data_IF_778234184833
#
_entry.id   IF_778234184833
#
_cell.length_a   1.000
_cell.length_b   1.000
_cell.length_c   1.000
_cell.angle_alpha   90.00
_cell.angle_beta   90.00
_cell.angle_gamma   90.00
#
_symmetry.space_group_name_H-M   'P 1'
#
loop_
_entity.id
_entity.type
_entity.pdbx_description
1 polymer ?
#
# COMPACT_ATOMS: atom_id res chain seq x y z
N UNK A 1 -31.25 33.77 1.92
CA UNK A 1 -30.41 34.34 3.06
C UNK A 1 -29.47 33.44 3.87
N UNK A 2 -30.79 31.90 4.30
CA UNK A 2 -29.80 31.35 4.97
C UNK A 2 -28.87 30.11 4.38
N UNK A 3 -27.79 30.34 3.48
CA UNK A 3 -27.20 29.52 2.91
C UNK A 3 -25.53 30.30 2.98
N UNK A 4 -26.21 31.77 2.97
CA UNK A 4 -24.26 32.81 3.15
C UNK A 4 -24.01 32.80 4.65
N UNK A 5 -24.96 32.43 5.46
CA UNK A 5 -24.86 32.62 6.80
C UNK A 5 -24.25 31.10 7.29
N UNK A 6 -25.00 30.11 6.69
CA UNK A 6 -24.71 28.71 7.49
C UNK A 6 -22.66 29.07 6.58
N UNK A 7 -22.64 29.05 5.25
CA UNK A 7 -21.28 29.32 4.34
C UNK A 7 -20.27 30.05 5.29
N UNK A 8 -20.45 30.91 5.71
CA UNK A 8 -20.00 31.90 7.21
C UNK A 8 -19.57 31.13 8.12
N UNK A 9 -20.68 30.41 8.69
CA UNK A 9 -20.25 29.77 9.68
C UNK A 9 -19.72 28.16 9.68
N UNK A 10 -19.55 27.66 8.45
CA UNK A 10 -18.71 26.48 7.59
C UNK A 10 -17.54 27.09 8.15
N UNK A 11 -17.02 28.24 7.31
CA UNK A 11 -16.13 29.39 7.48
C UNK A 11 -14.86 28.99 8.89
N UNK A 12 -15.94 29.59 9.66
CA UNK A 12 -15.42 29.52 11.28
C UNK A 12 -15.20 28.17 11.98
N UNK A 13 -15.91 27.09 11.62
CA UNK A 13 -15.62 25.72 11.75
C UNK A 13 -14.56 25.70 11.47
N UNK A 14 -14.35 25.60 9.97
CA UNK A 14 -12.62 25.47 9.07
C UNK A 14 -11.63 26.12 9.74
N UNK A 15 -11.42 27.35 10.41
CA UNK A 15 -10.09 28.04 10.57
C UNK A 15 -10.39 27.69 12.16
N UNK A 16 -11.13 26.93 12.68
CA UNK A 16 -11.00 26.25 14.15
C UNK A 16 -10.50 24.97 14.02
N UNK A 17 -10.21 24.44 13.06
CA UNK A 17 -10.26 22.92 12.59
C UNK A 17 -11.47 22.59 13.34
N UNK A 18 -12.34 22.68 12.85
CA UNK A 18 -13.90 22.16 13.18
C UNK A 18 -14.35 21.01 12.48
N UNK A 19 -13.25 20.28 11.49
CA UNK A 19 -13.83 19.17 10.39
C UNK A 19 -15.03 18.55 10.82
N UNK A 20 -15.01 18.02 11.64
CA UNK A 20 -15.79 16.63 11.82
C UNK A 20 -17.31 17.12 12.27
N UNK A 21 -17.49 18.50 12.46
CA UNK A 21 -18.62 19.24 12.92
C UNK A 21 -19.20 19.75 11.47
N UNK A 22 -17.83 20.34 10.39
CA UNK A 22 -18.53 20.72 9.19
C UNK A 22 -19.16 19.40 8.62
N UNK A 23 -18.68 18.06 8.10
CA UNK A 23 -18.64 17.13 7.96
C UNK A 23 -20.02 16.77 8.51
N UNK A 24 -20.23 16.59 9.81
CA UNK A 24 -21.84 16.07 10.17
C UNK A 24 -22.85 17.39 10.34
N UNK A 25 -22.75 18.18 9.94
CA UNK A 25 -23.37 19.23 9.71
C UNK A 25 -24.18 19.12 8.08
N UNK A 26 -23.45 19.06 7.60
CA UNK A 26 -23.73 19.14 5.55
C UNK A 26 -24.04 17.62 5.53
N UNK A 27 -23.76 16.56 6.01
CA UNK A 27 -24.19 15.25 5.83
C UNK A 27 -25.64 15.37 6.50
N UNK A 28 -26.25 16.04 7.38
CA UNK A 28 -27.40 16.18 7.94
C UNK A 28 -28.56 16.73 6.80
N UNK A 29 -28.06 17.77 5.76
CA UNK A 29 -28.87 17.96 4.96
C UNK A 29 -28.71 16.52 3.51
N UNK A 30 -29.86 16.62 3.05
CA UNK A 30 -30.14 15.56 2.02
C UNK A 30 -29.25 15.84 0.26
N UNK A 31 -28.79 15.00 0.11
CA UNK A 31 -28.04 15.37 -0.99
C UNK A 31 -28.45 15.97 -1.92
N UNK A 32 -30.09 16.14 -2.03
CA UNK A 32 -30.53 16.86 -3.48
C UNK A 32 -30.89 17.98 -2.71
N UNK A 33 -30.41 18.55 -1.97
CA UNK A 33 -30.49 19.74 -1.42
C UNK A 33 -29.09 20.52 -1.17
N UNK A 34 -28.03 19.29 -1.20
CA UNK A 34 -26.79 20.07 -1.05
C UNK A 34 -26.52 21.15 -2.68
N UNK A 35 -26.45 22.63 -2.17
CA UNK A 35 -25.41 22.88 -3.11
C UNK A 35 -24.04 22.73 -3.37
N UNK A 36 -23.93 23.09 -4.52
CA UNK A 36 -22.59 23.13 -5.22
C UNK A 36 -20.89 23.59 -4.10
N UNK A 37 -21.49 25.26 -3.67
CA UNK A 37 -20.84 25.29 -2.18
C UNK A 37 -20.58 24.41 -1.36
N UNK A 38 -22.03 23.99 -0.43
CA UNK A 38 -21.90 22.97 0.81
C UNK A 38 -21.30 21.57 0.13
N UNK A 39 -21.25 21.11 -1.09
CA UNK A 39 -20.39 19.93 -1.64
C UNK A 39 -19.06 20.32 -1.35
N UNK A 40 -18.19 21.68 -2.26
CA UNK A 40 -16.92 21.79 -1.83
C UNK A 40 -16.52 22.18 -0.49
N UNK A 41 -17.32 22.85 0.57
CA UNK A 41 -16.97 22.53 1.80
C UNK A 41 -16.85 21.36 1.97
N UNK A 42 -17.94 20.58 2.32
CA UNK A 42 -17.89 18.87 2.55
C UNK A 42 -16.64 18.12 1.85
N UNK A 43 -15.85 18.03 0.74
CA UNK A 43 -15.13 17.58 0.10
C UNK A 43 -13.62 18.39 0.71
N UNK A 44 -13.69 19.96 1.06
CA UNK A 44 -12.19 20.47 2.18
C UNK A 44 -12.51 19.97 3.26
N UNK A 45 -13.31 19.90 4.27
CA UNK A 45 -13.84 18.79 5.15
C UNK A 45 -13.12 17.87 5.12
N UNK A 46 -13.51 16.78 4.21
CA UNK A 46 -12.93 15.87 4.39
C UNK A 46 -11.28 15.37 3.96
N UNK A 47 -10.62 16.20 2.54
CA UNK A 47 -9.35 16.31 2.81
C UNK A 47 -8.40 16.89 3.69
N UNK A 48 -9.02 17.45 4.67
CA UNK A 48 -8.42 17.84 6.08
C UNK A 48 -8.75 16.75 7.38
N UNK A 49 -9.36 16.13 7.15
CA UNK A 49 -9.53 14.64 8.08
C UNK A 49 -8.88 13.64 7.45
N UNK A 50 -8.52 13.55 6.39
CA UNK A 50 -7.50 11.81 5.49
C UNK A 50 -8.67 11.19 4.72
N UNK A 51 -9.86 11.75 4.79
CA UNK A 51 -11.18 11.06 4.18
C UNK A 51 -10.68 11.65 2.62
N UNK A 52 -10.11 11.11 2.02
CA UNK A 52 -9.48 11.78 0.10
C UNK A 52 -10.40 10.70 -0.24
N UNK A 53 -11.00 9.69 -0.48
CA UNK A 53 -11.99 9.46 -1.02
C UNK A 53 -13.02 9.48 -1.30
N UNK A 54 -13.80 9.74 -0.12
CA UNK A 54 -14.86 10.70 0.22
C UNK A 54 -14.93 11.86 -0.77
N UNK A 55 -14.01 12.83 -0.18
CA UNK A 55 -13.68 14.06 -0.38
C UNK A 55 -13.44 14.03 -2.32
N UNK A 56 -13.20 12.96 -3.15
CA UNK A 56 -13.13 12.53 -4.30
C UNK A 56 -14.65 12.28 -4.88
N UNK A 57 -15.13 11.94 -4.38
CA UNK A 57 -16.68 11.25 -4.77
C UNK A 57 -17.35 12.60 -4.57
N UNK A 58 -17.62 12.98 -3.72
CA UNK A 58 -18.49 14.51 -3.32
C UNK A 58 -17.70 15.48 -4.43
N UNK A 59 -16.77 15.80 -4.30
CA UNK A 59 -16.28 16.48 -5.67
C UNK A 59 -16.43 15.66 -7.27
N UNK A 60 -16.69 14.86 -7.69
CA UNK A 60 -16.99 14.30 -8.89
C UNK A 60 -18.61 14.29 -9.21
N UNK A 61 -19.72 14.32 -7.84
CA UNK A 61 -20.77 14.27 -8.18
C UNK A 61 -21.21 15.71 -8.58
N UNK A 62 -20.32 16.73 -8.56
CA UNK A 62 -20.47 18.55 -9.30
C UNK A 62 -19.83 18.62 -10.06
N UNK A 63 -19.29 17.58 -10.67
CA UNK A 63 -18.36 17.77 -12.10
C UNK A 63 -18.17 18.46 -12.85
N UNK A 64 -19.61 18.94 -13.41
CA UNK A 64 -20.13 19.98 -14.64
C UNK A 64 -20.14 21.16 -14.25
N UNK A 65 -20.35 21.55 -12.85
CA UNK A 65 -19.83 22.87 -12.96
C UNK A 65 -18.11 22.73 -11.86
N UNK A 66 -17.83 22.27 -11.54
CA UNK A 66 -16.55 21.75 -11.22
C UNK A 66 -15.31 22.24 -11.95
N UNK A 67 -15.30 21.37 -13.24
CA UNK A 67 -14.38 21.32 -14.09
C UNK A 67 -13.79 22.65 -14.63
N UNK A 68 -14.49 23.81 -14.15
CA UNK A 68 -14.26 25.37 -14.65
C UNK A 68 -14.04 25.95 -13.01
N UNK A 69 -13.99 25.31 -12.35
CA UNK A 69 -13.28 26.23 -10.68
C UNK A 69 -12.36 25.49 -10.54
N UNK A 70 -11.14 26.74 -10.01
CA UNK A 70 -9.45 26.54 -9.85
C UNK A 70 -9.73 25.68 -8.17
N UNK A 71 -10.64 26.19 -7.55
CA UNK A 71 -10.66 25.53 -6.37
C UNK A 71 -11.26 24.33 -6.29
N UNK A 72 -12.09 23.93 -6.91
CA UNK A 72 -12.47 22.74 -6.77
C UNK A 72 -11.37 21.43 -7.68
N UNK A 73 -10.66 21.78 -8.85
CA UNK A 73 -9.56 21.40 -9.50
C UNK A 73 -8.42 21.23 -8.37
N UNK A 74 -8.00 22.23 -7.05
CA UNK A 74 -7.00 22.19 -6.75
C UNK A 74 -7.65 21.00 -5.41
N UNK A 75 -8.62 21.34 -4.92
CA UNK A 75 -9.53 20.19 -3.98
C UNK A 75 -9.14 18.78 -4.80
N UNK A 76 -9.08 18.30 -5.61
CA UNK A 76 -9.29 17.10 -6.55
C UNK A 76 -8.14 15.97 -6.44
N UNK A 77 -6.99 17.41 -6.77
CA UNK A 77 -5.78 17.24 -6.95
C UNK A 77 -5.25 16.82 -5.89
N UNK A 78 -5.36 17.62 -4.85
CA UNK A 78 -5.13 17.72 -3.22
C UNK A 78 -5.42 16.29 -2.55
N UNK A 79 -6.70 15.50 -3.62
CA UNK A 79 -7.16 14.18 -2.24
C UNK A 79 -6.42 12.85 -3.87
N UNK A 80 -6.50 13.53 -5.05
CA UNK A 80 -5.85 12.39 -5.89
C UNK A 80 -4.13 12.26 -5.72
N UNK A 81 -3.55 13.22 -4.98
CA UNK A 81 -2.17 13.23 -4.33
C UNK A 81 -1.87 12.25 -3.42
N UNK A 82 -2.98 13.00 -2.49
CA UNK A 82 -2.98 11.99 -1.53
C UNK A 82 -3.10 10.09 -1.01
N UNK A 83 -4.01 10.00 -2.15
CA UNK A 83 -4.17 8.28 -2.28
C UNK A 83 -3.49 8.03 -3.78
N UNK A 84 -2.18 8.40 -4.18
CA UNK A 84 -0.97 8.13 -4.75
C UNK A 84 -1.43 7.80 -6.29
N UNK A 85 -2.62 8.51 -6.67
CA UNK A 85 -2.92 8.53 -7.61
C UNK A 85 -2.41 9.51 -8.81
N UNK A 86 -1.66 9.67 -8.89
CA UNK A 86 -0.49 11.39 -9.48
C UNK A 86 -0.52 11.83 -10.70
N UNK A 87 -1.18 11.08 -11.50
CA UNK A 87 -1.42 10.72 -13.06
C UNK A 87 -2.62 11.92 -12.78
N UNK A 88 -3.83 11.52 -12.18
CA UNK A 88 -5.02 12.49 -11.61
C UNK A 88 -4.62 12.99 -11.19
N UNK A 89 -3.99 13.21 -10.13
CA UNK A 89 -3.78 14.65 -9.17
C UNK A 89 -2.71 15.63 -10.11
N UNK A 90 -2.02 15.57 -11.32
CA UNK A 90 -1.06 16.34 -12.16
C UNK A 90 -2.20 16.91 -13.14
N UNK A 91 -3.33 15.84 -13.48
CA UNK A 91 -4.01 16.67 -14.46
C UNK A 91 -5.27 17.53 -13.81
N UNK A 92 -5.58 17.36 -12.53
CA UNK A 92 -6.44 18.36 -11.85
C UNK A 92 -5.55 19.74 -11.50
N UNK A 93 -4.14 19.57 -10.87
CA UNK A 93 -3.58 20.77 -10.81
C UNK A 93 -3.36 21.64 -12.06
N UNK A 94 -2.72 20.95 -12.60
CA UNK A 94 -2.39 21.68 -14.23
C UNK A 94 -3.89 22.31 -14.86
N UNK A 95 -5.15 21.90 -14.82
CA UNK A 95 -6.15 21.90 -15.05
C UNK A 95 -6.85 23.84 -14.05
N UNK A 96 -6.28 23.30 -12.61
CA UNK A 96 -6.13 24.68 -11.63
C UNK A 96 -5.40 25.79 -12.24
N UNK A 97 -4.16 25.36 -12.41
CA UNK A 97 -3.55 26.10 -13.03
C UNK A 97 -3.75 26.89 -14.34
N UNK A 98 -4.42 25.96 -14.69
CA UNK A 98 -4.91 27.27 -16.14
C UNK A 98 -6.02 27.86 -15.78
N UNK A 99 -6.98 27.53 -14.96
CA UNK A 99 -7.67 27.93 -14.68
C UNK A 99 -7.22 29.79 -13.66
N UNK A 100 -6.53 29.37 -12.64
CA UNK A 100 -5.52 30.28 -11.91
C UNK A 100 -4.31 30.66 -12.18
N UNK A 101 -3.40 30.84 -12.81
CA UNK A 101 -1.94 31.14 -12.95
C UNK A 101 -1.14 31.38 -11.73
N UNK A 102 -0.40 31.32 -11.56
CA UNK A 102 0.37 31.76 -10.85
C UNK A 102 -0.25 31.59 -8.92
N UNK A 103 -0.43 30.37 -8.77
CA UNK A 103 -1.22 30.05 -8.14
C UNK A 103 -0.05 29.64 -6.87
N UNK A 104 0.99 29.43 -5.71
CA UNK A 104 1.96 29.21 -5.93
C UNK A 104 1.60 27.69 -5.00
N UNK A 105 0.65 27.56 -4.09
CA UNK A 105 0.27 26.18 -3.74
C UNK A 105 -0.33 25.23 -5.24
N UNK A 106 -0.46 25.45 -5.85
CA UNK A 106 -0.48 24.76 -7.44
C UNK A 106 0.40 24.13 -7.88
N UNK A 107 1.62 25.32 -8.34
CA UNK A 107 2.56 25.16 -8.73
C UNK A 107 3.65 24.34 -7.80
N UNK A 108 3.68 24.81 -6.49
CA UNK A 108 4.29 24.21 -5.40
C UNK A 108 3.90 21.80 -5.72
N UNK A 109 2.57 22.30 -5.41
CA UNK A 109 2.29 20.38 -6.03
C UNK A 109 1.94 20.09 -6.81
N UNK A 110 2.68 20.55 -8.18
CA UNK A 110 2.79 20.38 -9.45
C UNK A 110 4.38 19.88 -9.81
N UNK A 111 5.08 20.59 -9.12
CA UNK A 111 6.86 20.19 -8.64
C UNK A 111 7.07 18.94 -8.38
N UNK A 112 6.19 19.08 -6.81
CA UNK A 112 6.51 17.84 -6.08
C UNK A 112 5.70 16.68 -6.79
N UNK A 113 4.74 16.82 -7.40
CA UNK A 113 4.18 15.54 -8.15
C UNK A 113 4.81 15.16 -9.51
N UNK A 114 5.09 15.53 -9.78
CA UNK A 114 5.64 15.24 -11.73
C UNK A 114 6.74 14.52 -11.67
N UNK A 115 7.88 14.32 -10.45
CA UNK A 115 9.04 13.07 -10.16
C UNK A 115 7.97 11.87 -9.90
N UNK A 116 7.00 12.05 -9.04
CA UNK A 116 6.77 10.74 -8.30
C UNK A 116 5.64 10.35 -9.38
N UNK A 117 4.97 11.15 -10.42
CA UNK A 117 4.75 10.67 -11.67
C UNK A 117 4.99 9.95 -12.20
N UNK A 118 6.13 10.42 -12.34
CA UNK A 118 6.95 9.80 -13.19
C UNK A 118 7.57 7.92 -13.11
N UNK A 119 7.81 8.45 -11.67
CA UNK A 119 8.38 7.22 -10.95
C UNK A 119 7.25 5.99 -11.35
N UNK A 120 5.99 6.17 -10.64
CA UNK A 120 5.03 5.09 -11.04
C UNK A 120 4.35 5.00 -12.19
N UNK A 121 4.37 5.85 -13.51
CA UNK A 121 4.95 5.13 -14.77
C UNK A 121 5.61 4.24 -14.66
N UNK A 122 7.12 4.35 -14.22
CA UNK A 122 8.04 3.75 -14.66
C UNK A 122 7.81 2.35 -14.33
N UNK A 123 7.44 2.66 -13.07
CA UNK A 123 7.19 1.25 -11.93
C UNK A 123 6.15 0.78 -12.52
N UNK A 124 4.88 0.98 -12.98
CA UNK A 124 3.56 0.50 -14.10
C UNK A 124 4.60 -0.61 -15.09
N UNK A 125 5.66 -0.12 -15.88
CA UNK A 125 6.02 -0.20 -17.26
C UNK A 125 6.89 -1.76 -16.53
N UNK A 126 7.56 -1.59 -15.45
CA UNK A 126 8.10 -2.89 -14.83
C UNK A 126 7.17 -3.56 -14.21
N UNK A 127 6.32 -3.52 -13.93
CA UNK A 127 5.14 -4.56 -13.32
C UNK A 127 4.50 -5.40 -14.78
N UNK A 128 4.20 -4.43 -16.14
CA UNK A 128 3.88 -5.03 -16.86
C UNK A 128 4.96 -6.15 -17.55
N UNK A 129 6.10 -5.74 -17.46
CA UNK A 129 6.79 -6.43 -18.12
C UNK A 129 7.35 -7.64 -17.25
N UNK A 130 7.00 -7.64 -16.36
CA UNK A 130 7.36 -8.65 -15.29
C UNK A 130 6.18 -9.62 -15.32
N UNK A 131 5.01 -8.93 -15.19
CA UNK A 131 3.63 -9.86 -15.62
C UNK A 131 3.72 -10.90 -16.75
N UNK A 132 4.27 -10.05 -17.85
CA UNK A 132 4.54 -10.72 -19.32
C UNK A 132 5.25 -11.83 -19.15
N UNK A 133 6.65 -11.73 -17.89
CA UNK A 133 7.73 -12.99 -18.13
C UNK A 133 6.52 -13.95 -17.27
N UNK A 134 5.74 -13.71 -16.40
CA UNK A 134 5.43 -14.70 -15.02
C UNK A 134 4.60 -15.62 -16.06
N UNK A 135 3.70 -14.68 -16.71
CA UNK A 135 2.79 -15.41 -18.06
C UNK A 135 3.55 -16.52 -18.73
N UNK A 136 4.65 -15.85 -19.62
CA UNK A 136 5.10 -16.55 -20.44
C UNK A 136 5.71 -17.81 -19.35
N UNK A 137 6.45 -17.54 -18.41
CA UNK A 137 7.35 -19.22 -17.56
C UNK A 137 6.01 -19.80 -17.31
N UNK A 138 5.04 -19.40 -17.40
CA UNK A 138 3.83 -20.08 -16.80
C UNK A 138 3.53 -20.13 -15.64
N UNK A 139 4.04 -19.16 -14.62
CA UNK A 139 4.25 -18.64 -13.27
C UNK A 139 2.32 -18.08 -12.96
N UNK A 140 1.81 -17.29 -13.70
CA UNK A 140 0.37 -17.43 -13.11
C UNK A 140 -0.71 -18.00 -13.75
N UNK A 141 -0.17 -19.13 -14.91
CA UNK A 141 -1.32 -20.01 -15.73
C UNK A 141 -0.83 -21.50 -14.77
N UNK A 142 0.10 -21.38 -13.99
CA UNK A 142 0.56 -22.62 -12.83
C UNK A 142 -0.95 -22.85 -11.34
N UNK A 143 -1.81 -22.33 -11.33
CA UNK A 143 -2.68 -22.04 -10.43
C UNK A 143 -3.48 -23.70 -10.59
N UNK A 144 -3.07 -23.78 -11.45
CA UNK A 144 -4.01 -25.34 -11.33
C UNK A 144 -3.06 -26.87 -11.51
N UNK A 145 -1.79 -26.70 -11.79
CA UNK A 145 -1.38 -28.01 -11.98
C UNK A 145 0.39 -27.51 -12.01
N UNK A 146 1.17 -27.77 -10.79
CA UNK A 146 2.34 -28.08 -10.42
C UNK A 146 2.35 -28.89 -9.22
N UNK A 147 2.56 -30.13 -8.83
CA UNK A 147 3.05 -30.66 -7.51
C UNK A 147 4.83 -29.98 -7.22
N UNK A 148 4.85 -29.57 -6.27
CA UNK A 148 6.34 -29.68 -5.61
C UNK A 148 6.30 -28.41 -5.00
N UNK A 149 6.88 -28.06 -3.58
CA UNK A 149 6.99 -29.27 -2.63
C UNK A 149 7.04 -28.66 -0.76
N UNK A 150 6.25 -27.62 -0.80
CA UNK A 150 6.20 -27.64 0.62
C UNK A 150 4.97 -27.98 1.17
N UNK A 151 5.33 -28.92 1.91
CA UNK A 151 4.43 -29.82 3.19
C UNK A 151 4.39 -28.42 4.45
N UNK A 152 2.85 -28.23 4.48
CA UNK A 152 3.08 -27.16 5.44
C UNK A 152 3.64 -27.48 7.25
N UNK A 153 3.84 -29.14 7.28
CA UNK A 153 4.38 -29.59 8.25
C UNK A 153 5.56 -29.28 8.28
N UNK A 154 6.63 -29.07 7.40
CA UNK A 154 7.79 -28.92 7.10
C UNK A 154 8.35 -27.33 7.01
N UNK A 155 7.29 -26.53 6.74
CA UNK A 155 7.44 -25.12 6.18
C UNK A 155 8.34 -23.87 7.17
N UNK A 156 7.31 -24.53 8.49
CA UNK A 156 7.79 -23.53 10.14
C UNK A 156 8.79 -24.04 10.37
N UNK A 157 10.09 -23.22 10.81
CA UNK A 157 10.93 -23.51 12.16
C UNK A 157 10.33 -23.42 13.48
N UNK A 158 10.29 -25.08 13.77
CA UNK A 158 9.91 -25.16 15.27
C UNK A 158 11.12 -24.48 16.38
N UNK A 159 11.29 -23.45 16.60
CA UNK A 159 11.94 -22.87 18.15
C UNK A 159 11.17 -22.37 18.93
N UNK A 160 11.44 -22.15 20.12
CA UNK A 160 11.09 -21.52 21.41
C UNK A 160 10.80 -19.90 20.49
N UNK A 161 12.01 -19.50 20.05
CA UNK A 161 11.94 -18.45 19.99
C UNK A 161 10.71 -17.63 18.56
N UNK A 162 10.58 -18.41 17.55
CA UNK A 162 9.49 -18.57 16.84
C UNK A 162 8.44 -17.83 17.73
N UNK A 163 8.20 -19.52 18.63
CA UNK A 163 6.77 -19.92 19.04
C UNK A 163 6.42 -18.28 20.13
N UNK A 164 7.03 -17.62 20.85
CA UNK A 164 7.45 -16.33 21.86
C UNK A 164 6.61 -14.99 20.61
N UNK A 165 7.66 -15.11 19.94
CA UNK A 165 7.92 -13.88 19.19
C UNK A 165 7.06 -13.43 18.01
N UNK A 166 6.57 -14.75 16.96
CA UNK A 166 6.29 -14.45 15.90
C UNK A 166 4.39 -15.73 15.38
N UNK A 167 5.07 -16.32 16.43
CA UNK A 167 3.71 -17.65 16.56
C UNK A 167 2.07 -17.02 16.89
N UNK A 168 1.17 -16.47 16.06
CA UNK A 168 -0.15 -16.06 16.81
C UNK A 168 -0.80 -17.21 17.13
N UNK A 169 -1.66 -17.08 18.24
CA UNK A 169 -3.08 -17.92 18.23
C UNK A 169 -3.64 -17.79 16.90
N UNK A 170 -4.61 -18.89 16.59
CA UNK A 170 -5.76 -19.35 15.62
C UNK A 170 -6.40 -18.44 15.16
N UNK A 171 -6.68 -17.33 14.22
CA UNK A 171 -8.13 -16.82 13.59
C UNK A 171 -8.87 -16.92 13.27
N UNK A 172 -10.17 -16.28 13.37
CA UNK A 172 -11.48 -16.60 12.78
C UNK A 172 -12.20 -15.71 11.47
N UNK A 173 -12.93 -15.81 10.94
CA UNK A 173 -13.55 -14.79 9.98
C UNK A 173 -13.20 -13.29 10.09
N UNK A 174 -13.74 -13.23 11.85
CA UNK A 174 -14.17 -11.51 12.39
C UNK A 174 -12.77 -11.11 12.13
N UNK A 175 -11.87 -12.10 12.35
CA UNK A 175 -10.07 -11.26 12.45
C UNK A 175 -9.62 -10.82 11.40
N UNK A 176 -10.31 -11.56 9.97
CA UNK A 176 -9.74 -11.30 8.73
C UNK A 176 -10.19 -9.97 8.43
N UNK A 177 -11.37 -10.25 8.88
CA UNK A 177 -12.70 -8.63 7.98
C UNK A 177 -11.71 -7.45 8.49
N UNK A 178 -11.49 -7.94 9.76
CA UNK A 178 -11.18 -6.64 10.80
C UNK A 178 -9.78 -5.83 10.08
N UNK A 179 -8.67 -7.21 10.32
CA UNK A 179 -7.45 -6.60 9.51
C UNK A 179 -7.77 -6.03 7.93
N UNK A 180 -8.21 -6.42 7.51
CA UNK A 180 -8.73 -6.36 5.99
C UNK A 180 -8.83 -4.68 6.13
N UNK A 181 -9.85 -4.54 6.72
CA UNK A 181 -10.64 -3.14 7.29
C UNK A 181 -9.36 -2.17 7.53
N UNK A 182 -8.64 -2.48 8.48
CA UNK A 182 -7.35 -1.39 9.08
C UNK A 182 -6.64 -1.30 8.18
N UNK A 183 -6.03 -2.23 7.15
CA UNK A 183 -5.11 -2.25 6.08
C UNK A 183 -5.65 -1.87 4.77
N UNK A 184 -6.51 -1.94 4.69
CA UNK A 184 -7.66 -1.50 3.24
C UNK A 184 -7.56 -2.26 2.34
N UNK A 185 -6.88 -3.37 2.36
CA UNK A 185 -6.83 -4.81 1.46
C UNK A 185 -7.44 -6.00 1.82
N UNK A 186 -7.93 -6.51 0.86
CA UNK A 186 -8.33 -8.10 0.66
C UNK A 186 -6.64 -8.96 0.62
N UNK A 187 -6.86 -10.00 2.10
CA UNK A 187 -6.03 -10.50 1.98
C UNK A 187 -5.69 -12.05 0.83
N UNK A 188 -4.50 -12.20 0.39
CA UNK A 188 -4.67 -13.23 -0.65
C UNK A 188 -5.19 -14.86 -0.17
N UNK A 189 -5.83 -15.22 -0.50
CA UNK A 189 -6.26 -16.77 0.00
C UNK A 189 -5.29 -17.78 -0.01
N UNK A 190 -4.39 -17.72 -0.72
CA UNK A 190 -2.90 -18.52 -0.25
C UNK A 190 -2.22 -17.90 1.08
N UNK A 191 -2.22 -16.50 1.08
CA UNK A 191 -1.83 -16.12 2.76
C UNK A 191 -2.87 -16.54 3.43
N UNK A 192 -3.92 -17.05 3.67
CA UNK A 192 -5.16 -17.14 4.97
C UNK A 192 -4.68 -18.68 4.94
N UNK A 193 -4.48 -19.73 3.77
CA UNK A 193 -4.53 -20.61 3.52
C UNK A 193 -2.96 -21.24 4.33
N UNK A 194 -2.09 -20.61 4.17
CA UNK A 194 -0.65 -20.89 4.72
C UNK A 194 -0.72 -20.38 6.36
N UNK A 195 -1.70 -19.50 6.54
CA UNK A 195 -1.48 -18.99 8.06
C UNK A 195 -2.52 -19.80 9.02
N UNK A 196 -3.58 -20.67 8.22
CA UNK A 196 -3.92 -21.82 9.02
C UNK A 196 -3.01 -22.77 9.41
N UNK A 197 -2.02 -23.28 8.96
CA UNK A 197 -1.22 -24.45 9.24
C UNK A 197 -0.71 -23.60 10.63
N UNK A 198 0.39 -22.69 10.49
CA UNK A 198 0.62 -21.40 11.61
C UNK A 198 0.23 -20.10 11.46
N UNK A 199 -0.14 -19.79 12.70
CA UNK A 199 -0.20 -18.08 12.53
C UNK A 199 0.77 -17.16 12.68
N UNK A 200 1.74 -16.70 11.45
CA UNK A 200 2.95 -16.51 11.63
C UNK A 200 4.04 -17.11 12.27
N UNK A 201 5.05 -16.82 11.70
CA UNK A 201 6.21 -17.77 11.87
C UNK A 201 7.95 -17.54 11.25
N UNK A 202 8.59 -18.06 11.32
CA UNK A 202 10.01 -18.23 10.73
C UNK A 202 10.30 -19.72 9.89
N UNK A 203 9.84 -18.97 8.94
CA UNK A 203 10.05 -20.18 7.59
C UNK A 203 11.72 -20.91 7.71
N UNK A 204 11.45 -22.23 7.52
CA UNK A 204 12.88 -23.04 7.14
C UNK A 204 13.86 -22.77 6.23
N UNK A 205 13.08 -22.27 4.77
CA UNK A 205 13.79 -21.80 3.77
C UNK A 205 13.17 -19.95 3.85
N UNK A 206 14.61 -19.51 3.65
CA UNK A 206 14.65 -17.86 3.99
C UNK A 206 14.76 -16.99 3.04
N UNK A 207 15.58 -17.26 2.12
CA UNK A 207 16.67 -16.12 0.83
C UNK A 207 15.31 -16.46 -0.23
N UNK A 208 14.93 -15.69 -1.15
CA UNK A 208 15.00 -15.73 -2.22
C UNK A 208 15.64 -14.93 -3.70
N UNK A 209 15.97 -15.77 -4.49
CA UNK A 209 16.63 -15.57 -5.53
C UNK A 209 16.15 -14.08 -6.48
N UNK A 210 17.11 -13.00 -6.86
CA UNK A 210 16.43 -12.12 -7.83
C UNK A 210 17.31 -12.19 -8.65
N UNK A 211 17.03 -11.10 -10.24
CA UNK A 211 17.72 -10.95 -10.70
C UNK A 211 18.54 -9.50 -10.80
N UNK A 212 17.96 -8.52 -9.78
CA UNK A 212 18.07 -7.16 -9.99
C UNK A 212 18.76 -7.06 -8.36
N UNK A 213 20.24 -6.66 -8.22
CA UNK A 213 20.78 -6.32 -7.06
C UNK A 213 19.88 -5.16 -6.28
N UNK A 214 20.36 -5.56 -4.59
CA UNK A 214 19.75 -4.76 -3.72
C UNK A 214 20.82 -4.41 -2.96
N UNK A 215 20.63 -3.21 -2.18
CA UNK A 215 21.81 -2.58 -1.55
C UNK A 215 22.59 -3.39 -0.83
N UNK A 216 22.84 -4.50 -0.45
CA UNK A 216 23.28 -5.39 0.01
C UNK A 216 23.37 -7.07 -0.52
N UNK A 217 23.30 -7.10 -1.06
CA UNK A 217 23.01 -8.47 -2.09
C UNK A 217 22.83 -8.42 -3.75
N UNK A 218 23.48 -8.55 -4.85
CA UNK A 218 23.20 -9.08 -5.80
C UNK A 218 22.40 -9.64 -6.66
N UNK A 219 21.96 -11.07 -5.90
CA UNK A 219 21.45 -11.65 -6.31
C UNK A 219 20.12 -12.57 -5.94
N UNK A 220 19.87 -11.99 -4.15
CA UNK A 220 19.05 -12.35 -3.42
C UNK A 220 18.32 -11.60 -2.34
N UNK A 221 17.46 -11.56 -1.78
CA UNK A 221 16.71 -11.31 -0.73
C UNK A 221 16.86 -12.02 0.42
N UNK A 222 16.40 -11.58 1.84
CA UNK A 222 16.12 -12.68 2.39
C UNK A 222 15.00 -11.98 4.10
N UNK A 223 14.35 -13.26 4.33
CA UNK A 223 13.41 -12.77 5.32
C UNK A 223 13.77 -13.30 6.47
N UNK A 224 13.48 -12.78 7.83
CA UNK A 224 13.54 -13.61 9.06
C UNK A 224 12.35 -14.21 9.55
N UNK A 225 10.95 -13.70 9.17
CA UNK A 225 9.63 -14.04 9.37
C UNK A 225 8.49 -13.83 8.52
N UNK A 226 7.77 -14.35 8.82
CA UNK A 226 6.37 -13.94 7.94
C UNK A 226 5.29 -13.74 8.76
N UNK A 227 4.65 -12.51 8.93
CA UNK A 227 3.79 -11.91 9.66
C UNK A 227 2.51 -12.80 9.57
N UNK A 228 1.87 -12.57 11.16
CA UNK A 228 0.51 -13.63 11.03
C UNK A 228 -0.87 -12.79 11.00
N UNK A 229 -1.45 -12.77 10.90
CA UNK A 229 -2.95 -12.18 11.21
C UNK A 229 -3.19 -12.11 12.52
N UNK A 230 -3.09 -10.99 12.74
CA UNK A 230 -3.61 -10.40 14.25
C UNK A 230 -3.01 -9.18 14.63
N UNK A 231 -3.25 -9.18 16.09
CA UNK A 231 -2.77 -7.56 16.27
C UNK A 231 -1.71 -7.92 18.06
N UNK A 232 -1.32 -9.22 18.56
CA UNK A 232 -1.41 -9.44 19.72
C UNK A 232 0.16 -9.89 19.65
N UNK A 233 0.79 -10.28 18.78
CA UNK A 233 2.77 -10.19 18.56
C UNK A 233 3.41 -9.02 17.69
N UNK A 234 4.03 -8.69 18.03
CA UNK A 234 4.47 -7.42 17.69
C UNK A 234 4.53 -7.01 16.07
N UNK A 235 5.17 -8.53 15.57
CA UNK A 235 5.23 -8.52 13.99
C UNK A 235 4.27 -9.07 12.99
N UNK A 236 3.38 -9.19 13.56
CA UNK A 236 1.68 -9.38 13.32
C UNK A 236 1.49 -8.26 12.57
N UNK A 237 0.47 -8.67 11.47
CA UNK A 237 0.23 -7.64 10.53
C UNK A 237 -0.64 -6.39 10.98
N UNK A 238 -0.97 -6.36 12.55
CA UNK A 238 -1.71 -5.05 12.78
C UNK A 238 -1.18 -5.22 14.42
N UNK A 239 0.02 -5.64 14.41
CA UNK A 239 0.95 -5.58 15.42
C UNK A 239 2.04 -4.04 16.03
N UNK A 240 2.29 -4.17 16.79
CA UNK A 240 3.07 -2.77 17.00
C UNK A 240 4.01 -2.31 16.12
N UNK A 241 4.79 -3.16 15.33
CA UNK A 241 5.91 -3.34 14.77
C UNK A 241 5.12 -4.09 13.27
N UNK A 242 3.66 -4.03 12.94
CA UNK A 242 2.85 -4.43 11.84
C UNK A 242 2.77 -3.83 10.37
N UNK A 243 2.17 -3.89 9.49
CA UNK A 243 2.42 -3.15 8.38
C UNK A 243 1.98 -1.81 8.38
N UNK A 244 0.98 -1.29 9.38
CA UNK A 244 0.90 0.77 9.62
C UNK A 244 2.24 1.11 9.88
N UNK A 245 2.60 0.27 10.97
CA UNK A 245 3.76 0.82 11.80
C UNK A 245 5.07 1.38 10.70
N UNK A 246 5.04 0.15 9.62
CA UNK A 246 5.96 0.34 8.54
C UNK A 246 6.44 1.18 7.34
N UNK A 247 4.16 1.86 6.99
CA UNK A 247 4.02 2.51 5.65
C UNK A 247 4.34 4.50 6.76
N UNK A 248 3.62 4.40 8.10
CA UNK A 248 2.85 5.65 8.75
C UNK A 248 4.40 6.08 9.64
N UNK A 249 5.20 5.00 10.33
CA UNK A 249 6.59 5.72 11.13
C UNK A 249 7.41 5.65 10.58
N UNK A 250 7.71 4.60 9.98
CA UNK A 250 9.14 4.24 9.21
C UNK A 250 8.69 5.03 7.65
N UNK A 251 7.99 5.34 7.07
CA UNK A 251 7.38 5.90 6.02
C UNK A 251 7.88 5.32 4.89
N UNK A 252 7.89 3.97 4.52
CA UNK A 252 8.08 3.15 3.56
C UNK A 252 6.36 3.78 2.42
N UNK A 253 6.66 3.26 1.56
CA UNK A 253 5.19 3.49 0.30
C UNK A 253 4.15 2.82 0.99
N UNK A 254 2.98 3.13 0.68
CA UNK A 254 1.81 2.80 0.77
C UNK A 254 1.39 1.85 0.02
N UNK A 255 1.89 1.00 -0.80
CA UNK A 255 2.09 -0.30 -2.03
C UNK A 255 0.68 -0.62 -1.86
N UNK A 256 0.62 -1.31 -0.43
CA UNK A 256 -0.46 -2.58 0.23
C UNK A 256 -0.06 -3.10 1.44
N UNK A 257 0.38 -3.98 1.81
CA UNK A 257 0.76 -4.96 3.14
C UNK A 257 2.03 -5.37 3.04
N UNK A 258 3.02 -4.86 4.27
CA UNK A 258 4.03 -5.46 4.57
C UNK A 258 3.54 -6.90 5.57
N UNK A 259 4.65 -7.85 4.51
CA UNK A 259 4.22 -9.33 5.19
C UNK A 259 5.59 -9.87 5.85
N UNK A 260 6.49 -9.68 5.79
CA UNK A 260 7.62 -10.11 6.21
C UNK A 260 8.39 -9.11 6.74
N UNK A 261 9.33 -9.24 8.03
CA UNK A 261 10.46 -9.38 8.51
C UNK A 261 11.90 -9.33 8.01
N UNK A 262 12.99 -8.53 7.78
CA UNK A 262 13.89 -8.88 7.07
C UNK A 262 15.01 -8.95 8.12
N UNK A 263 16.22 -9.38 7.57
CA UNK A 263 17.35 -9.60 8.61
C UNK A 263 18.14 -7.63 9.09
N UNK A 264 17.75 -6.91 8.11
CA UNK A 264 18.31 -5.40 8.00
C UNK A 264 17.82 -4.47 9.08
N UNK A 265 16.96 -5.14 9.82
CA UNK A 265 16.10 -4.39 11.12
C UNK A 265 15.60 -3.07 10.80
N UNK A 266 14.69 -3.29 9.59
CA UNK A 266 13.50 -2.49 8.74
C UNK A 266 14.19 -1.55 8.14
N UNK A 267 15.27 -2.01 7.45
CA UNK A 267 15.77 -1.38 6.28
C UNK A 267 15.68 -1.97 4.92
N UNK A 268 14.73 -2.59 4.84
CA UNK A 268 13.96 -3.69 3.73
C UNK A 268 12.78 -4.02 4.22
N UNK A 269 11.54 -4.29 3.63
CA UNK A 269 10.61 -5.42 3.23
C UNK A 269 10.13 -5.72 2.12
N UNK A 270 9.20 -6.92 2.40
CA UNK A 270 8.84 -7.30 1.50
C UNK A 270 7.08 -7.05 1.74
N UNK A 271 6.81 -6.94 0.66
CA UNK A 271 4.95 -6.07 0.96
C UNK A 271 4.20 -6.76 -0.47
N UNK A 272 2.88 -7.16 -0.36
CA UNK A 272 2.01 -7.15 -0.90
C UNK A 272 1.67 -5.77 -1.72
N UNK A 273 2.06 -5.75 -2.99
CA UNK A 273 1.66 -4.67 -3.56
C UNK A 273 0.51 -4.60 -4.51
N UNK A 274 -0.29 -3.77 -3.95
CA UNK A 274 -1.59 -3.38 -4.73
C UNK A 274 -1.73 -2.74 -5.22
N UNK A 275 -0.85 -1.79 -5.79
CA UNK A 275 -1.28 -0.77 -6.70
C UNK A 275 -1.58 -0.83 -7.90
N UNK A 276 -1.25 -1.85 -8.89
CA UNK A 276 -1.94 -2.11 -10.03
C UNK A 276 -3.13 -3.14 -10.31
N UNK A 277 -3.49 -3.70 -9.17
CA UNK A 277 -4.28 -4.98 -9.12
C UNK A 277 -5.85 -4.35 -8.65
N UNK A 278 -5.63 -3.42 -7.47
CA UNK A 278 -6.72 -2.44 -6.74
C UNK A 278 -6.55 -3.46 -5.26
N UNK A 279 -7.76 -3.05 -4.26
CA UNK A 279 -7.58 -3.54 -2.79
C UNK A 279 -8.24 -4.64 -3.03
N UNK A 280 -9.06 -5.02 -3.66
CA UNK A 280 -9.65 -6.71 -3.44
C UNK A 280 -8.62 -7.44 -5.17
N UNK A 281 -7.91 -7.31 -5.56
CA UNK A 281 -7.34 -8.07 -6.67
C UNK A 281 -6.01 -8.83 -6.15
N UNK A 282 -5.60 -10.09 -6.63
CA UNK A 282 -4.37 -10.72 -6.47
C UNK A 282 -3.70 -10.02 -6.30
N UNK A 283 -2.38 -9.54 -5.60
CA UNK A 283 -1.16 -8.46 -5.56
C UNK A 283 -0.41 -9.25 -5.62
N UNK A 284 1.06 -8.93 -6.32
CA UNK A 284 2.37 -9.86 -6.76
C UNK A 284 2.98 -9.04 -4.90
N UNK A 285 4.31 -9.68 -5.27
CA UNK A 285 4.85 -9.91 -4.10
C UNK A 285 6.73 -9.00 -4.25
N UNK A 286 6.29 -7.90 -3.69
CA UNK A 286 7.49 -6.88 -4.37
C UNK A 286 8.63 -6.70 -2.19
N UNK A 287 9.92 -6.35 -2.45
CA UNK A 287 10.87 -6.36 -1.75
C UNK A 287 10.85 -4.85 -1.97
N UNK A 288 11.15 -3.58 -0.99
CA UNK A 288 11.29 -2.59 -1.13
C UNK A 288 12.43 -2.21 -0.08
N UNK A 289 13.26 -1.82 -0.70
CA UNK A 289 14.78 -1.34 0.02
C UNK A 289 15.07 0.35 0.44
N UNK A 290 14.78 0.61 1.38
CA UNK A 290 15.02 2.05 1.84
C UNK A 290 16.19 2.36 1.64
N UNK A 291 17.47 1.88 1.67
CA UNK A 291 18.77 2.47 1.14
C UNK A 291 18.81 3.29 0.10
N UNK A 292 18.52 1.94 -0.60
CA UNK A 292 17.99 2.46 -2.39
C UNK A 292 16.67 3.96 -2.55
N UNK A 293 16.60 4.52 -2.06
CA UNK A 293 15.26 5.32 -2.18
C UNK A 293 13.97 4.49 -2.20
N UNK A 294 14.18 3.42 -1.32
CA UNK A 294 12.32 3.14 -1.62
C UNK A 294 12.71 2.28 -3.12
N UNK A 295 13.57 1.71 -3.48
CA UNK A 295 13.14 1.19 -4.96
C UNK A 295 12.82 -0.38 -4.55
N UNK A 296 12.30 -0.89 -6.01
CA UNK A 296 11.31 -2.01 -6.14
C UNK A 296 11.97 -3.43 -6.81
N UNK A 297 12.16 -3.95 -6.26
CA UNK A 297 12.50 -5.34 -6.50
C UNK A 297 11.00 -6.38 -7.00
N UNK A 298 10.92 -7.05 -7.88
CA UNK A 298 9.79 -7.65 -8.44
C UNK A 298 10.28 -9.05 -8.12
N UNK A 299 9.26 -9.73 -6.75
CA UNK A 299 10.02 -11.18 -6.62
C UNK A 299 8.85 -12.18 -7.06
N UNK A 300 7.57 -12.15 -7.26
CA UNK A 300 6.76 -12.85 -7.74
C UNK A 300 5.44 -12.41 -7.79
N UNK A 301 4.63 -13.27 -8.77
CA UNK A 301 3.31 -12.82 -8.99
C UNK A 301 2.53 -13.00 -8.24
N UNK A 302 2.55 -13.42 -6.83
CA UNK A 302 1.44 -13.82 -6.02
C UNK A 302 2.27 -13.93 -4.70
N UNK A 303 1.59 -14.38 -3.83
CA UNK A 303 2.31 -14.56 -2.10
C UNK A 303 2.20 -16.52 -2.31
N UNK A 304 1.50 -17.12 -3.39
CA UNK A 304 1.83 -18.65 -3.34
C UNK A 304 3.50 -18.52 -4.40
N UNK A 305 3.23 -18.06 -4.95
CA UNK A 305 4.81 -18.05 -6.40
C UNK A 305 5.67 -17.83 -5.23
N UNK A 306 5.66 -16.52 -4.32
CA UNK A 306 6.67 -16.34 -3.50
C UNK A 306 7.33 -17.15 -2.28
N UNK A 307 6.04 -17.81 -1.97
CA UNK A 307 6.33 -18.94 -0.90
C UNK A 307 7.26 -20.45 -1.16
N UNK A 308 6.69 -20.21 -2.48
CA UNK A 308 7.53 -21.63 -2.87
C UNK A 308 8.80 -21.28 -3.53
N UNK A 309 9.11 -20.28 -4.10
CA UNK A 309 10.67 -19.73 -4.66
C UNK A 309 11.54 -19.59 -3.45
N UNK A 310 11.29 -19.52 -1.96
CA UNK A 310 12.13 -19.57 -0.98
C UNK A 310 13.19 -20.54 -1.18
N UNK A 311 13.80 -20.19 -0.59
CA UNK A 311 15.58 -21.28 -0.86
C UNK A 311 15.99 -21.28 0.40
N UNK A 312 17.04 -22.47 0.62
CA UNK A 312 18.36 -22.09 1.91
C UNK A 312 18.64 -20.88 1.61
N UNK A 313 19.33 -20.44 2.44
CA UNK A 313 19.68 -19.20 2.82
C UNK A 313 21.81 -19.29 1.93
N UNK A 314 21.73 -20.91 2.93
CA UNK A 314 22.99 -21.10 2.52
C UNK A 314 23.62 -21.35 1.27
N UNK A 315 22.64 -21.16 0.37
CA UNK A 315 22.84 -21.27 -1.36
C UNK A 315 23.42 -20.24 -1.86
N UNK A 316 23.34 -18.88 -1.35
CA UNK A 316 24.01 -17.92 -1.63
C UNK A 316 25.35 -17.59 -0.75
N UNK A 317 25.69 -18.41 0.06
CA UNK A 317 26.92 -18.16 1.23
C UNK A 317 28.37 -18.53 -0.26
N UNK A 318 29.21 -17.78 -0.47
CA UNK A 318 30.22 -18.13 -1.16
C UNK A 318 31.50 -18.83 -0.39
N UNK A 319 31.62 -20.09 -1.27
CA UNK A 319 32.44 -20.93 -0.72
C UNK A 319 33.73 -20.28 -0.74
N UNK A 320 33.76 -19.55 0.23
CA UNK A 320 35.34 -18.81 0.53
C UNK A 320 36.87 -19.70 0.10
N UNK A 321 36.35 -20.79 0.13
CA UNK A 321 38.07 -21.66 -0.11
C UNK A 321 37.77 -21.83 -1.87
N UNK A 322 37.06 -21.78 -2.78
CA UNK A 322 37.34 -21.68 -4.28
C UNK A 322 38.50 -20.71 -4.68
N UNK A 323 38.37 -19.72 -3.73
CA UNK A 323 39.43 -18.37 -4.00
C UNK A 323 40.97 -18.66 -4.23
N UNK A 324 41.30 -19.63 -3.66
CA UNK A 324 42.94 -19.93 -3.18
C UNK A 324 43.43 -21.47 -4.01
N UNK A 325 42.47 -21.75 -5.30
CA UNK A 325 43.13 -22.67 -5.63
C UNK A 325 44.30 -22.63 -6.80
#
# INVERSE_FOLDING_TARGET
MMERELLEQLNIWHEQDEYNRIIEHIQNIPESDRSYELVGQLARAYNNTGRYREAIEQLLSVHERGTYDPLWQYRLGYAYAYIASYEKALLAFERANELLPHDDSTLEFLEMLRPKAEKMQQDLQRYEAERDEWERRGTLNHLRAASGTYTPATFWEQSDYALDNHVSEPFDEEMIVSIERELGYKLPASYIQLMHTQNGGVPTLTAFPTQEETSWAEDHIAITSISGIGRVKMYSLGGEFGSRFMIEDWGYPDLGIVICDCPSAGHDVVMLDYRFCGSEGEPCVVHVDQEDNYEITYLAANFEAFVRGLVDPDTFEIDEDEQDS
#
